data_IF_983902760761
#
_entry.id   IF_983902760761
#
_cell.length_a   1.000
_cell.length_b   1.000
_cell.length_c   1.000
_cell.angle_alpha   90.00
_cell.angle_beta   90.00
_cell.angle_gamma   90.00
#
_symmetry.space_group_name_H-M   'P 1'
#
loop_
_entity.id
_entity.type
_entity.pdbx_description
1 polymer ?
#
# COMPACT_ATOMS: atom_id res chain seq x y z
N UNK A 1 -52.16 -66.16 9.81
CA UNK A 1 -51.65 -64.19 11.37
C UNK A 1 -50.88 -64.50 10.71
N UNK A 2 -50.13 -63.32 10.15
CA UNK A 2 -48.93 -63.07 10.35
C UNK A 2 -48.64 -61.64 10.18
N UNK A 3 -48.17 -60.80 11.42
CA UNK A 3 -48.21 -59.40 11.42
C UNK A 3 -47.27 -58.36 10.77
N UNK A 4 -47.01 -58.17 9.77
CA UNK A 4 -45.81 -57.19 9.35
C UNK A 4 -45.47 -55.78 9.60
N UNK A 5 -44.72 -56.01 10.30
CA UNK A 5 -43.68 -54.69 11.06
C UNK A 5 -43.40 -53.94 9.95
N UNK A 6 -44.31 -52.37 9.58
CA UNK A 6 -43.49 -51.50 9.02
C UNK A 6 -42.31 -50.56 9.73
N UNK A 7 -40.97 -50.52 9.20
CA UNK A 7 -40.07 -49.81 9.78
C UNK A 7 -39.91 -48.62 8.99
N UNK A 8 -40.38 -47.64 9.49
CA UNK A 8 -40.08 -46.41 8.81
C UNK A 8 -38.65 -45.82 9.34
N UNK A 9 -38.23 -45.54 8.24
CA UNK A 9 -36.90 -45.09 7.50
C UNK A 9 -37.44 -43.35 8.03
N UNK A 10 -36.46 -42.67 9.13
CA UNK A 10 -36.51 -41.16 9.42
C UNK A 10 -35.42 -40.79 9.06
N UNK A 11 -35.41 -40.26 7.39
CA UNK A 11 -34.23 -39.59 7.45
C UNK A 11 -34.04 -38.48 7.78
N UNK A 12 -33.19 -38.02 8.34
CA UNK A 12 -32.66 -37.03 9.02
C UNK A 12 -32.21 -35.85 7.66
N UNK A 13 -33.00 -34.66 6.98
CA UNK A 13 -31.99 -34.12 6.38
C UNK A 13 -31.31 -32.72 7.32
N UNK A 14 -29.98 -33.48 7.26
CA UNK A 14 -29.22 -32.21 7.52
C UNK A 14 -28.69 -31.15 7.05
N UNK A 15 -29.24 -29.81 6.98
CA UNK A 15 -29.26 -28.82 6.27
C UNK A 15 -27.95 -28.26 6.87
N UNK A 16 -26.67 -28.37 6.15
CA UNK A 16 -25.42 -27.69 5.81
C UNK A 16 -26.08 -26.41 5.67
N UNK A 17 -26.12 -25.66 6.77
CA UNK A 17 -26.29 -24.21 6.63
C UNK A 17 -24.69 -23.90 6.39
N UNK A 18 -24.70 -23.31 5.42
CA UNK A 18 -23.09 -22.40 4.89
C UNK A 18 -23.29 -21.18 5.60
N UNK A 19 -22.55 -21.17 6.72
CA UNK A 19 -22.27 -20.04 7.57
C UNK A 19 -21.77 -18.80 6.01
N UNK A 20 -22.77 -17.90 5.30
CA UNK A 20 -21.86 -17.12 4.93
C UNK A 20 -21.20 -16.53 5.79
N UNK A 21 -19.56 -15.82 5.41
CA UNK A 21 -18.88 -15.46 6.59
C UNK A 21 -19.58 -13.74 6.88
N UNK A 22 -20.21 -13.40 7.84
CA UNK A 22 -20.92 -12.20 7.86
C UNK A 22 -20.08 -11.08 7.97
N UNK A 23 -20.12 -9.83 7.41
CA UNK A 23 -19.99 -8.60 7.91
C UNK A 23 -20.08 -8.52 9.49
N UNK A 24 -18.83 -7.44 10.11
CA UNK A 24 -19.29 -7.28 11.47
C UNK A 24 -20.85 -7.43 11.50
N UNK A 25 -20.99 -7.49 13.55
CA UNK A 25 -22.14 -7.43 13.39
C UNK A 25 -22.26 -5.65 13.83
N UNK A 26 -23.57 -5.48 13.79
CA UNK A 26 -24.05 -3.91 14.24
C UNK A 26 -23.44 -3.38 15.23
N UNK A 27 -23.11 -3.56 16.32
CA UNK A 27 -22.56 -3.18 17.49
C UNK A 27 -21.37 -3.38 17.37
N UNK A 28 -20.57 -4.33 17.04
CA UNK A 28 -18.87 -4.54 16.82
C UNK A 28 -18.87 -3.22 15.75
N UNK A 29 -19.47 -2.93 14.32
CA UNK A 29 -19.67 -1.79 13.42
C UNK A 29 -19.94 -0.20 14.33
N UNK A 30 -20.99 -0.35 15.45
CA UNK A 30 -21.08 0.79 16.42
C UNK A 30 -19.37 1.46 16.92
N UNK A 31 -18.63 0.29 17.33
CA UNK A 31 -17.37 0.77 17.95
C UNK A 31 -16.11 1.69 17.46
N UNK A 32 -16.69 1.96 15.83
CA UNK A 32 -16.19 2.88 14.70
C UNK A 32 -16.12 3.89 15.05
N UNK A 33 -15.59 4.94 15.37
CA UNK A 33 -15.59 6.19 15.66
C UNK A 33 -16.18 6.42 17.38
N UNK A 34 -15.94 5.81 17.97
CA UNK A 34 -16.24 5.54 19.53
C UNK A 34 -15.04 5.30 20.47
N UNK A 35 -15.22 3.53 20.19
CA UNK A 35 -14.21 2.64 20.93
C UNK A 35 -12.63 2.69 19.82
N UNK A 36 -13.09 2.68 19.30
CA UNK A 36 -12.03 2.37 17.71
C UNK A 36 -12.24 3.95 17.05
N UNK A 37 -11.25 4.25 16.57
CA UNK A 37 -10.62 5.29 15.19
C UNK A 37 -11.63 5.28 14.57
N UNK A 38 -12.31 6.26 13.14
CA UNK A 38 -12.91 5.62 12.20
C UNK A 38 -12.62 5.04 11.52
N UNK A 39 -11.67 4.42 11.15
CA UNK A 39 -10.78 3.76 10.28
C UNK A 39 -10.16 1.87 11.08
N UNK A 40 -10.89 1.92 11.89
CA UNK A 40 -10.86 0.79 13.43
C UNK A 40 -9.54 0.80 13.97
N UNK A 41 -8.47 1.89 14.08
CA UNK A 41 -7.46 0.92 15.14
C UNK A 41 -7.68 1.99 16.38
N UNK A 42 -7.11 1.22 17.54
CA UNK A 42 -7.28 1.43 19.04
C UNK A 42 -7.04 2.82 18.86
N UNK A 43 -8.18 4.06 19.30
CA UNK A 43 -8.20 5.19 19.88
C UNK A 43 -7.29 5.60 21.16
N UNK A 44 -7.09 4.95 21.93
CA UNK A 44 -6.26 4.75 23.45
C UNK A 44 -4.82 4.75 23.38
N UNK A 45 -4.00 5.34 23.69
CA UNK A 45 -2.60 4.90 23.69
C UNK A 45 -2.29 4.16 24.17
N UNK A 46 -1.19 3.89 23.88
CA UNK A 46 -0.19 2.60 24.56
C UNK A 46 -0.22 3.00 26.42
N UNK A 47 0.40 1.22 26.83
CA UNK A 47 0.72 2.20 28.50
C UNK A 47 1.72 2.52 28.99
N UNK A 48 3.00 3.31 28.06
CA UNK A 48 4.06 3.84 28.77
C UNK A 48 3.33 5.35 27.86
N UNK A 49 2.75 5.71 27.16
CA UNK A 49 2.32 6.77 27.05
C UNK A 49 2.99 7.18 25.70
N UNK A 50 3.92 6.04 25.25
CA UNK A 50 5.11 6.46 23.64
C UNK A 50 4.14 6.38 22.21
N UNK A 51 2.61 5.76 22.44
CA UNK A 51 1.79 6.22 21.65
C UNK A 51 0.93 6.93 22.27
N UNK A 52 0.55 7.95 21.68
CA UNK A 52 -0.39 9.04 22.26
C UNK A 52 -1.73 8.58 21.81
N UNK A 53 -2.82 8.29 22.65
CA UNK A 53 -4.31 8.91 22.19
C UNK A 53 -4.55 9.05 21.07
N UNK A 54 -5.10 8.52 19.66
CA UNK A 54 -5.42 9.62 18.76
C UNK A 54 -6.94 10.78 19.18
N UNK A 55 -6.84 11.61 18.57
CA UNK A 55 -7.27 13.16 19.38
C UNK A 55 -8.32 13.59 17.70
N UNK A 56 -8.29 12.79 16.17
CA UNK A 56 -8.66 13.15 15.62
C UNK A 56 -7.94 13.50 14.21
N UNK A 57 -6.38 13.06 14.55
CA UNK A 57 -5.38 13.68 13.63
C UNK A 57 -4.94 14.85 13.19
N UNK A 58 -4.21 15.19 11.68
CA UNK A 58 -3.87 16.48 11.86
C UNK A 58 -4.72 17.17 11.70
N UNK A 59 -5.42 18.86 11.92
CA UNK A 59 -6.12 19.28 10.90
C UNK A 59 -6.12 19.97 9.58
N UNK A 60 -6.74 20.08 8.83
CA UNK A 60 -6.53 20.41 7.18
C UNK A 60 -5.63 21.59 7.30
N UNK A 61 -5.35 22.60 8.26
CA UNK A 61 -4.61 23.80 8.60
C UNK A 61 -2.89 23.35 9.55
N UNK A 62 -3.02 22.24 9.74
CA UNK A 62 -1.68 21.90 10.18
C UNK A 62 -0.17 23.00 9.56
N UNK A 63 -0.86 23.32 8.16
CA UNK A 63 0.77 23.89 7.85
C UNK A 63 0.26 24.61 7.02
N UNK A 64 1.46 25.37 6.21
CA UNK A 64 0.74 25.61 5.06
C UNK A 64 0.98 24.81 3.75
N UNK A 65 0.80 24.84 2.37
CA UNK A 65 0.60 24.23 1.52
C UNK A 65 0.57 25.39 -0.10
N UNK A 66 2.25 25.16 -0.48
CA UNK A 66 2.80 25.63 -1.47
C UNK A 66 1.84 25.28 -2.28
N UNK A 67 1.75 26.74 -3.89
CA UNK A 67 0.97 26.73 -4.52
C UNK A 67 1.47 25.51 -5.73
N UNK A 68 2.33 25.07 -5.78
CA UNK A 68 2.64 23.54 -6.33
C UNK A 68 2.60 22.70 -6.00
N UNK A 69 1.91 22.74 -4.74
CA UNK A 69 0.90 21.42 -3.83
C UNK A 69 2.21 21.12 -2.46
N UNK A 70 3.32 21.40 -2.52
CA UNK A 70 4.29 20.76 -1.75
C UNK A 70 3.89 21.56 0.12
N UNK A 71 4.03 20.86 1.02
CA UNK A 71 3.49 20.96 2.13
C UNK A 71 4.43 21.30 3.20
N UNK A 72 4.16 22.02 4.20
CA UNK A 72 5.15 22.45 5.15
C UNK A 72 4.70 21.13 6.35
N UNK A 73 5.82 21.18 6.84
CA UNK A 73 6.43 19.77 7.47
C UNK A 73 5.91 20.45 9.24
N UNK A 74 4.69 19.90 9.94
CA UNK A 74 4.31 20.40 10.87
C UNK A 74 5.15 20.39 12.09
N UNK A 75 5.95 19.29 11.80
CA UNK A 75 7.02 18.58 12.84
C UNK A 75 8.87 19.08 12.74
N UNK A 76 8.70 20.19 11.53
CA UNK A 76 9.82 20.36 10.98
C UNK A 76 11.04 21.24 12.06
N UNK A 77 10.42 21.45 13.61
CA UNK A 77 11.08 21.88 14.59
C UNK A 77 11.98 21.16 15.77
N UNK A 78 11.42 19.70 15.41
CA UNK A 78 11.42 18.77 16.25
C UNK A 78 13.19 18.07 16.04
N UNK A 79 13.66 16.98 17.30
CA UNK A 79 14.64 16.75 17.37
C UNK A 79 14.41 14.87 17.38
N UNK A 80 15.02 14.45 16.96
CA UNK A 80 15.08 12.81 17.14
C UNK A 80 15.47 12.78 18.91
N UNK A 81 14.18 11.50 19.18
CA UNK A 81 14.74 11.32 20.94
C UNK A 81 15.85 10.78 21.06
N UNK A 82 16.16 9.78 19.74
CA UNK A 82 17.69 9.04 20.19
C UNK A 82 17.52 8.36 18.72
N UNK A 83 18.77 8.18 18.06
CA UNK A 83 19.24 7.19 17.22
C UNK A 83 19.67 5.85 17.13
N UNK A 84 18.95 4.94 16.74
CA UNK A 84 19.49 3.41 16.28
C UNK A 84 19.95 3.25 15.47
N UNK A 85 21.42 2.73 15.79
CA UNK A 85 22.50 2.00 15.13
C UNK A 85 22.54 0.55 14.67
N UNK A 86 23.90 0.39 14.12
CA UNK A 86 24.39 -0.80 14.28
C UNK A 86 24.37 -1.36 15.88
N UNK A 87 25.20 -0.61 16.76
CA UNK A 87 26.19 -0.62 18.13
C UNK A 87 24.97 -0.66 19.07
N UNK A 88 23.61 0.25 18.79
CA UNK A 88 22.81 -0.69 19.81
C UNK A 88 21.34 -1.00 19.27
N UNK A 89 21.11 -1.43 18.04
CA UNK A 89 19.87 -2.12 17.94
C UNK A 89 19.15 -3.01 18.58
N UNK A 90 20.60 -3.96 19.08
CA UNK A 90 19.58 -5.03 19.81
C UNK A 90 18.79 -4.64 21.03
N UNK A 91 19.10 -3.30 21.41
CA UNK A 91 18.41 -3.36 22.71
C UNK A 91 16.77 -2.80 21.96
N UNK A 92 16.58 -2.79 21.32
CA UNK A 92 15.11 -2.30 20.73
C UNK A 92 14.87 -3.46 19.47
N UNK A 93 15.45 -4.53 19.69
CA UNK A 93 14.75 -5.83 18.63
C UNK A 93 13.50 -5.79 18.95
N UNK A 94 12.47 -5.91 19.76
CA UNK A 94 11.37 -6.52 20.03
C UNK A 94 10.63 -5.41 19.28
N UNK A 95 11.28 -3.99 18.74
CA UNK A 95 10.56 -2.84 17.96
C UNK A 95 10.81 -2.99 17.13
N UNK A 96 11.93 -3.72 16.29
CA UNK A 96 12.49 -3.64 14.79
C UNK A 96 11.96 -4.82 14.04
N UNK A 97 11.80 -4.78 12.59
CA UNK A 97 11.41 -6.28 11.74
C UNK A 97 13.01 -6.75 11.40
N UNK A 98 12.74 -8.13 10.77
CA UNK A 98 13.90 -8.51 10.75
C UNK A 98 14.40 -7.91 9.59
N UNK A 99 13.77 -7.01 8.18
CA UNK A 99 14.84 -6.61 7.71
C UNK A 99 14.99 -5.40 8.11
N UNK A 100 14.71 -4.63 9.07
CA UNK A 100 15.02 -3.43 9.66
C UNK A 100 17.06 -4.01 10.05
N UNK A 101 16.81 -5.21 11.23
CA UNK A 101 17.90 -5.45 11.52
C UNK A 101 19.20 -6.19 10.40
N UNK A 102 18.35 -7.02 9.66
CA UNK A 102 19.65 -6.87 8.56
C UNK A 102 20.07 -5.82 7.51
N UNK A 103 19.44 -4.57 7.90
CA UNK A 103 19.73 -3.16 6.82
C UNK A 103 21.23 -2.90 8.10
N UNK A 104 20.73 -2.84 9.61
CA UNK A 104 21.91 -2.70 10.53
C UNK A 104 23.15 -3.37 10.44
N UNK A 105 22.75 -4.46 9.89
CA UNK A 105 23.73 -5.61 9.48
C UNK A 105 24.75 -5.22 8.87
N UNK A 106 24.33 -4.93 7.41
CA UNK A 106 24.56 -4.77 5.98
C UNK A 106 25.53 -3.52 6.32
N UNK A 107 25.16 -2.60 6.40
CA UNK A 107 25.34 -1.44 6.61
C UNK A 107 25.75 -0.43 7.76
N UNK A 108 26.50 -1.07 8.53
CA UNK A 108 26.70 -0.79 10.22
C UNK A 108 27.31 0.54 10.46
N UNK A 109 27.93 0.91 9.31
CA UNK A 109 28.60 2.61 9.19
C UNK A 109 27.76 3.18 9.04
N UNK A 110 26.62 3.23 8.34
CA UNK A 110 26.01 4.60 7.68
C UNK A 110 24.34 4.47 7.67
N UNK A 111 24.12 3.36 7.64
CA UNK A 111 22.24 2.87 8.24
C UNK A 111 22.02 3.50 9.64
N UNK A 112 21.46 4.55 10.22
CA UNK A 112 20.60 4.71 10.99
C UNK A 112 19.17 4.88 11.29
N UNK A 113 18.33 5.08 12.14
CA UNK A 113 17.06 5.30 12.40
C UNK A 113 16.80 6.77 13.10
N UNK A 114 16.79 7.54 12.89
CA UNK A 114 16.10 8.46 13.96
C UNK A 114 15.06 8.74 13.94
N UNK A 115 14.57 8.25 15.23
CA UNK A 115 13.61 7.94 16.22
C UNK A 115 12.86 9.70 16.87
N UNK A 116 12.02 9.56 16.67
CA UNK A 116 11.47 10.96 16.96
C UNK A 116 9.94 10.30 17.52
N UNK A 117 9.06 11.57 18.41
CA UNK A 117 8.07 11.11 19.40
C UNK A 117 7.17 11.32 18.04
N UNK A 118 5.90 10.00 18.97
CA UNK A 118 5.09 9.53 17.55
C UNK A 118 3.89 10.04 17.38
N UNK A 119 3.27 10.87 16.48
CA UNK A 119 2.38 11.33 15.97
C UNK A 119 0.91 11.06 15.07
N UNK A 120 -0.07 10.40 15.67
CA UNK A 120 -1.04 10.07 15.05
C UNK A 120 -1.96 10.75 13.87
N UNK A 121 -0.95 11.50 13.10
CA UNK A 121 -1.50 12.18 12.16
C UNK A 121 -2.53 11.95 11.06
N UNK A 122 -3.11 10.68 11.14
CA UNK A 122 -4.00 10.17 9.64
C UNK A 122 -5.46 10.16 10.54
N UNK A 123 -5.92 10.96 9.41
CA UNK A 123 -7.28 10.85 9.59
C UNK A 123 -7.63 11.25 8.11
N UNK A 124 -9.24 11.20 7.85
CA UNK A 124 -9.95 10.98 6.34
C UNK A 124 -11.46 12.12 6.24
N UNK A 125 -11.32 12.23 5.72
CA UNK A 125 -12.77 12.94 5.27
C UNK A 125 -13.78 12.30 5.95
N UNK A 126 -14.96 12.83 6.30
CA UNK A 126 -16.16 12.15 6.86
C UNK A 126 -16.89 11.41 6.34
N UNK A 127 -17.16 12.36 4.30
CA UNK A 127 -17.80 10.46 3.73
C UNK A 127 -17.06 9.28 3.81
N UNK A 128 -15.55 9.16 3.62
CA UNK A 128 -14.66 8.29 4.04
C UNK A 128 -14.80 7.51 5.07
N UNK A 129 -15.10 8.66 6.29
CA UNK A 129 -15.50 7.86 7.36
C UNK A 129 -16.49 6.97 7.78
N UNK A 130 -17.51 7.73 6.98
CA UNK A 130 -19.17 6.84 6.83
C UNK A 130 -18.85 5.72 5.66
N UNK A 131 -17.98 5.52 5.18
CA UNK A 131 -17.75 4.72 4.08
C UNK A 131 -17.41 3.80 4.29
N UNK A 132 -15.96 3.69 5.16
CA UNK A 132 -15.67 2.83 6.35
C UNK A 132 -16.79 2.20 7.10
N UNK A 133 -17.63 2.77 7.85
CA UNK A 133 -18.51 2.08 8.64
C UNK A 133 -19.66 1.60 7.90
N UNK A 134 -19.90 1.51 6.43
CA UNK A 134 -20.80 1.08 5.59
C UNK A 134 -20.04 -0.24 5.30
N UNK A 135 -19.12 -0.11 4.67
CA UNK A 135 -17.52 -1.31 4.56
C UNK A 135 -18.24 -2.54 5.88
N UNK A 136 -17.89 -1.98 6.88
CA UNK A 136 -17.95 -3.31 7.63
C UNK A 136 -19.26 -3.50 8.17
N UNK A 137 -20.36 -2.90 7.59
CA UNK A 137 -21.76 -3.55 7.42
C UNK A 137 -22.05 -4.40 6.01
N UNK A 138 -21.26 -3.91 4.92
CA UNK A 138 -21.91 -4.64 3.83
C UNK A 138 -20.82 -5.41 2.92
N UNK A 139 -19.64 -4.77 2.63
CA UNK A 139 -18.49 -5.60 2.07
C UNK A 139 -18.05 -6.71 2.76
N UNK A 140 -18.23 -8.09 2.12
CA UNK A 140 -17.98 -9.71 2.23
C UNK A 140 -16.75 -9.91 1.15
N UNK A 141 -16.14 -11.05 2.16
CA UNK A 141 -14.67 -11.75 1.21
C UNK A 141 -15.62 -12.41 0.61
N UNK A 142 -15.21 -12.86 -0.78
CA UNK A 142 -15.44 -13.88 -1.63
C UNK A 142 -14.16 -14.95 -1.85
N UNK A 143 -14.58 -16.15 -2.24
CA UNK A 143 -13.59 -16.73 -2.82
C UNK A 143 -12.06 -16.72 -1.70
N UNK A 144 -12.91 -17.34 -0.67
CA UNK A 144 -12.09 -17.73 0.23
C UNK A 144 -10.81 -16.10 0.69
N UNK A 145 -11.18 -15.26 0.41
CA UNK A 145 -10.70 -13.11 0.84
C UNK A 145 -9.93 -13.65 -0.90
N UNK A 146 -10.02 -14.27 -1.54
CA UNK A 146 -9.43 -13.33 -3.09
C UNK A 146 -10.31 -12.44 -3.57
N UNK A 147 -10.80 -11.95 -3.14
CA UNK A 147 -11.74 -11.22 -3.57
C UNK A 147 -13.24 -10.05 -2.55
N UNK A 148 -13.56 -9.20 -3.19
CA UNK A 148 -14.57 -8.68 -2.12
C UNK A 148 -15.52 -8.31 -3.29
N UNK A 149 -17.05 -8.78 -2.49
CA UNK A 149 -18.49 -8.06 -2.65
C UNK A 149 -19.08 -7.12 -1.86
N UNK A 150 -19.86 -6.46 -2.47
CA UNK A 150 -20.98 -5.13 -2.21
C UNK A 150 -19.95 -3.87 -1.99
N UNK A 151 -18.58 -3.95 -2.53
CA UNK A 151 -17.37 -2.73 -1.88
C UNK A 151 -18.40 -1.46 -2.75
N UNK A 152 -18.72 -1.31 -4.22
CA UNK A 152 -19.64 -0.30 -4.56
C UNK A 152 -20.73 0.80 -3.76
N UNK A 153 -21.04 0.15 -2.12
CA UNK A 153 -21.82 0.36 -1.70
C UNK A 153 -21.12 0.95 -0.33
N UNK A 154 -19.76 1.05 -0.87
CA UNK A 154 -19.18 1.97 0.53
C UNK A 154 -17.73 2.63 -0.50
N UNK A 155 -16.87 2.12 -0.89
CA UNK A 155 -15.86 2.26 -2.11
C UNK A 155 -14.30 2.32 -1.16
N UNK A 156 -14.38 2.00 0.25
CA UNK A 156 -12.64 2.39 1.15
C UNK A 156 -13.24 1.66 2.09
N UNK A 157 -11.59 0.93 2.43
CA UNK A 157 -11.65 0.57 3.78
C UNK A 157 -12.67 -1.04 3.62
N UNK A 158 -12.28 -1.75 2.81
CA UNK A 158 -13.33 -2.59 2.95
C UNK A 158 -12.90 -3.72 4.31
N UNK A 159 -12.56 -4.12 5.15
CA UNK A 159 -12.63 -4.53 6.26
C UNK A 159 -12.20 -3.77 7.60
N UNK A 160 -12.53 -2.49 7.95
CA UNK A 160 -11.98 -1.44 9.16
C UNK A 160 -11.88 -2.44 10.56
N UNK A 161 -12.47 -3.53 10.73
CA UNK A 161 -12.84 -4.46 11.72
C UNK A 161 -12.56 -5.86 11.33
N UNK A 162 -11.10 -6.33 10.95
CA UNK A 162 -10.57 -7.81 10.13
C UNK A 162 -10.57 -8.92 11.23
N UNK A 163 -11.14 -9.74 11.12
CA UNK A 163 -10.85 -11.19 11.29
C UNK A 163 -9.81 -12.02 10.93
N UNK A 164 -9.14 -11.64 9.99
CA UNK A 164 -7.55 -12.60 8.91
C UNK A 164 -7.16 -11.35 8.78
N UNK A 165 -6.00 -12.33 8.13
CA UNK A 165 -4.94 -11.47 7.66
C UNK A 165 -5.50 -10.58 6.24
N UNK A 166 -6.26 -12.02 5.36
CA UNK A 166 -6.29 -10.78 3.71
C UNK A 166 -7.20 -9.81 4.01
N UNK A 167 -8.08 -9.97 5.01
CA UNK A 167 -8.66 -8.63 5.07
C UNK A 167 -8.18 -7.94 6.12
N UNK A 168 -6.61 -7.36 6.06
CA UNK A 168 -5.82 -6.78 6.58
C UNK A 168 -5.28 -6.21 5.20
N UNK A 169 -4.92 -7.12 4.74
CA UNK A 169 -4.57 -6.44 3.22
C UNK A 169 -5.22 -5.88 2.20
N UNK A 170 -6.78 -6.67 2.80
CA UNK A 170 -7.58 -5.58 1.72
C UNK A 170 -7.84 -3.89 1.92
N UNK A 171 -7.82 -4.13 3.35
CA UNK A 171 -7.94 -2.52 4.07
C UNK A 171 -6.85 -1.60 3.65
N UNK A 172 -5.39 -2.45 2.85
CA UNK A 172 -4.66 -1.59 2.15
C UNK A 172 -5.12 -1.38 1.04
N UNK A 173 -5.01 -2.23 0.04
CA UNK A 173 -5.57 -1.93 -1.26
C UNK A 173 -6.85 -1.32 -1.67
N UNK A 174 -7.72 -1.25 -0.73
CA UNK A 174 -9.12 -0.70 -0.54
C UNK A 174 -8.88 1.13 0.18
N UNK A 175 -7.92 0.95 0.76
CA UNK A 175 -7.45 2.30 1.32
C UNK A 175 -7.75 3.76 0.90
N UNK A 176 -8.39 5.04 1.17
CA UNK A 176 -8.46 6.14 0.87
C UNK A 176 -7.16 6.72 0.04
N UNK A 177 -6.43 7.84 -0.54
CA UNK A 177 -5.45 7.46 -1.13
C UNK A 177 -5.87 9.67 -1.55
N UNK A 178 -6.98 9.78 -1.72
CA UNK A 178 -7.35 11.49 -2.07
C UNK A 178 -8.52 11.20 -3.00
N UNK A 179 -8.51 10.03 -3.49
CA UNK A 179 -9.66 9.81 -5.02
C UNK A 179 -8.57 10.32 -6.14
N UNK A 180 -9.26 10.71 -7.63
CA UNK A 180 -9.00 10.89 -8.47
C UNK A 180 -7.80 11.97 -8.40
N UNK A 181 -6.55 11.78 -9.08
CA UNK A 181 -5.43 12.49 -8.86
C UNK A 181 -4.35 12.09 -10.70
N UNK A 182 -3.80 13.14 -10.50
CA UNK A 182 -2.32 12.96 -11.09
C UNK A 182 -1.17 13.45 -10.69
N UNK A 183 0.18 12.73 -11.15
CA UNK A 183 1.38 12.96 -10.35
C UNK A 183 2.58 12.62 -11.30
N UNK A 184 3.27 13.34 -11.19
CA UNK A 184 4.78 13.44 -11.82
C UNK A 184 5.90 13.36 -10.23
N UNK A 185 6.55 11.43 -10.45
CA UNK A 185 7.49 11.48 -9.47
C UNK A 185 8.97 10.68 -10.32
N UNK A 186 10.02 10.38 -10.05
CA UNK A 186 11.02 9.81 -10.00
C UNK A 186 10.94 8.13 -9.53
N UNK A 187 11.56 6.97 -10.26
CA UNK A 187 12.27 6.01 -9.40
C UNK A 187 13.62 5.83 -10.09
N UNK A 188 14.24 5.70 -9.02
CA UNK A 188 16.10 5.09 -9.12
C UNK A 188 16.09 4.17 -8.99
N UNK A 189 17.30 3.29 -9.67
CA UNK A 189 17.74 2.07 -9.27
C UNK A 189 19.27 2.29 -9.27
N UNK A 190 19.63 3.07 -7.92
CA UNK A 190 21.46 3.19 -7.37
C UNK A 190 22.13 1.99 -7.60
N UNK A 191 23.25 2.09 -8.20
CA UNK A 191 24.26 0.85 -8.50
C UNK A 191 25.20 0.89 -7.27
N UNK A 192 25.76 0.17 -6.40
CA UNK A 192 26.80 0.02 -5.47
C UNK A 192 27.60 1.31 -5.16
N UNK A 193 27.81 1.70 -5.96
CA UNK A 193 29.10 3.45 -5.54
C UNK A 193 27.77 4.63 -5.77
N UNK A 194 26.84 4.22 -5.59
CA UNK A 194 25.48 5.40 -5.71
C UNK A 194 25.10 6.11 -6.92
N UNK A 195 25.36 5.52 -8.07
CA UNK A 195 25.57 6.40 -9.68
C UNK A 195 24.30 5.85 -9.88
N UNK A 196 23.35 6.80 -10.62
CA UNK A 196 21.79 6.66 -11.00
C UNK A 196 21.69 7.01 -12.11
N UNK A 197 20.32 6.30 -12.88
CA UNK A 197 19.74 7.79 -13.44
C UNK A 197 17.99 7.88 -13.13
N UNK A 198 17.55 8.48 -13.13
CA UNK A 198 16.58 8.81 -12.62
C UNK A 198 15.40 8.15 -13.51
N UNK A 199 14.21 7.64 -13.62
CA UNK A 199 13.32 7.44 -14.41
C UNK A 199 12.29 8.15 -14.06
N UNK A 200 11.80 9.17 -15.12
CA UNK A 200 10.16 9.65 -14.31
C UNK A 200 9.14 9.20 -15.09
N UNK A 201 8.29 9.60 -14.40
CA UNK A 201 6.89 8.49 -14.40
C UNK A 201 5.43 10.14 -13.96
N UNK A 202 4.91 10.05 -15.39
CA UNK A 202 3.79 10.92 -14.90
C UNK A 202 2.32 9.63 -14.89
N UNK A 203 1.62 9.65 -14.12
CA UNK A 203 0.89 8.76 -13.58
C UNK A 203 -0.70 9.58 -13.22
N UNK A 204 -1.82 8.48 -13.74
CA UNK A 204 -3.10 9.46 -13.34
C UNK A 204 -3.47 8.05 -12.77
N UNK A 205 -4.55 8.30 -12.04
CA UNK A 205 -5.27 7.03 -11.09
C UNK A 205 -6.61 7.86 -10.89
N UNK A 206 -8.07 7.02 -11.20
CA UNK A 206 -9.29 7.17 -10.94
C UNK A 206 -10.19 6.16 -10.88
N UNK A 207 -11.66 6.72 -9.97
CA UNK A 207 -12.29 5.27 -9.23
C UNK A 207 -13.28 5.90 -9.65
N UNK A 208 -14.07 4.43 -9.96
CA UNK A 208 -15.43 4.50 -10.81
C UNK A 208 -16.58 5.62 -10.30
N UNK A 209 -16.18 5.85 -9.18
CA UNK A 209 -17.77 6.85 -8.69
C UNK A 209 -17.33 7.85 -8.79
N UNK A 210 -15.92 8.64 -9.62
CA UNK A 210 -15.41 9.83 -9.62
C UNK A 210 -15.12 9.75 -11.33
N UNK A 211 -15.51 8.65 -11.99
CA UNK A 211 -15.68 8.97 -13.32
C UNK A 211 -17.35 9.32 -13.91
N UNK A 212 -17.26 10.42 -14.37
CA UNK A 212 -19.04 10.40 -14.40
C UNK A 212 -19.83 9.54 -15.65
N UNK A 213 -19.10 9.24 -16.85
CA UNK A 213 -19.29 8.45 -17.44
C UNK A 213 -18.69 6.94 -17.14
N UNK A 214 -18.95 6.23 -16.54
CA UNK A 214 -18.21 4.78 -16.17
C UNK A 214 -19.46 3.87 -16.28
N UNK A 215 -19.03 2.92 -17.30
CA UNK A 215 -20.47 1.72 -17.46
C UNK A 215 -20.78 1.37 -16.04
N UNK A 216 -22.17 1.38 -15.60
CA UNK A 216 -22.59 1.24 -14.61
C UNK A 216 -22.48 -0.43 -14.14
N UNK A 217 -22.28 -1.14 -15.33
CA UNK A 217 -22.30 -2.72 -14.98
C UNK A 217 -21.15 -2.97 -14.71
N UNK A 218 -20.03 -2.24 -14.34
CA UNK A 218 -18.64 -2.48 -14.21
C UNK A 218 -18.09 -1.72 -12.77
N UNK A 219 -19.14 -1.55 -12.29
CA UNK A 219 -19.10 -0.81 -11.34
C UNK A 219 -18.64 -1.08 -9.86
N UNK A 220 -19.30 -2.24 -10.25
CA UNK A 220 -18.89 -3.62 -8.83
C UNK A 220 -18.06 -4.43 -9.03
N UNK A 221 -16.88 -4.28 -10.49
CA UNK A 221 -15.94 -5.19 -10.64
C UNK A 221 -14.80 -4.50 -10.12
N UNK A 222 -14.55 -3.28 -10.72
CA UNK A 222 -13.30 -2.54 -10.94
C UNK A 222 -13.15 -1.66 -9.39
N UNK A 223 -11.73 -1.73 -8.96
CA UNK A 223 -12.03 -0.60 -7.92
C UNK A 223 -11.15 0.26 -8.34
N UNK A 224 -10.33 0.59 -8.99
CA UNK A 224 -9.55 1.77 -9.70
C UNK A 224 -9.51 1.52 -11.29
N UNK A 225 -8.61 2.49 -11.98
CA UNK A 225 -8.04 2.58 -13.21
C UNK A 225 -6.80 3.49 -13.27
N UNK A 226 -5.59 3.17 -13.38
CA UNK A 226 -4.06 3.75 -14.05
C UNK A 226 -3.71 3.90 -14.72
N UNK A 227 -2.68 4.73 -14.92
CA UNK A 227 -2.43 5.48 -16.57
C UNK A 227 -1.21 5.51 -15.87
N UNK A 228 -0.37 5.26 -16.03
CA UNK A 228 1.12 5.38 -16.04
C UNK A 228 2.27 5.74 -17.47
N UNK A 229 2.56 6.56 -17.48
CA UNK A 229 3.41 6.74 -18.51
C UNK A 229 5.26 7.50 -18.22
N UNK A 230 6.17 6.68 -18.90
CA UNK A 230 7.53 7.23 -18.34
C UNK A 230 7.71 8.44 -19.55
N UNK A 231 8.57 9.28 -19.42
CA UNK A 231 8.89 10.72 -19.60
C UNK A 231 10.40 10.96 -20.02
N UNK A 232 10.68 10.45 -18.86
CA UNK A 232 12.57 10.28 -19.05
C UNK A 232 13.18 9.24 -18.57
N UNK A 233 14.33 8.49 -18.60
CA UNK A 233 15.61 9.42 -19.88
C UNK A 233 14.33 8.88 -21.14
N UNK A 234 15.50 9.50 -22.66
CA UNK A 234 14.50 9.22 -23.65
C UNK A 234 14.77 7.87 -24.28
N UNK A 235 15.53 7.27 -24.18
CA UNK A 235 15.56 5.59 -24.43
C UNK A 235 14.33 4.83 -23.65
N UNK A 236 13.93 5.06 -22.76
CA UNK A 236 12.47 4.69 -22.03
C UNK A 236 11.34 5.43 -22.42
N UNK A 237 11.36 6.57 -22.77
CA UNK A 237 10.40 7.64 -22.74
C UNK A 237 9.06 7.15 -23.77
N UNK A 238 7.87 7.31 -23.50
CA UNK A 238 6.73 7.04 -24.48
C UNK A 238 6.22 5.91 -24.10
N UNK A 239 7.21 4.53 -23.38
CA UNK A 239 6.45 3.31 -22.69
C UNK A 239 4.96 4.04 -21.51
N UNK A 240 4.22 2.96 -21.41
CA UNK A 240 2.52 3.52 -21.34
C UNK A 240 2.45 2.07 -20.44
N UNK A 241 1.79 1.69 -19.45
CA UNK A 241 1.10 0.82 -18.64
C UNK A 241 -0.48 1.04 -18.34
N UNK A 242 -1.22 0.97 -18.49
CA UNK A 242 -2.69 0.95 -18.40
C UNK A 242 -3.53 -0.35 -17.48
N UNK A 243 -3.78 -0.15 -16.71
CA UNK A 243 -4.11 -1.41 -15.54
C UNK A 243 -5.70 -0.98 -15.08
N UNK A 244 -6.90 -1.98 -15.39
CA UNK A 244 -7.85 -2.14 -14.30
C UNK A 244 -7.61 -2.98 -13.49
N UNK A 245 -7.40 -2.32 -12.16
CA UNK A 245 -7.45 -2.77 -11.13
C UNK A 245 -8.77 -3.89 -10.36
N UNK A 246 -9.10 -5.13 -10.44
CA UNK A 246 -10.55 -5.91 -10.37
C UNK A 246 -10.29 -6.04 -8.55
N UNK A 247 -11.77 -6.32 -8.42
CA UNK A 247 -12.02 -6.66 -6.14
C UNK A 247 -12.36 -8.21 -6.89
N UNK A 248 -12.29 -8.40 -7.69
CA UNK A 248 -12.17 -10.16 -7.33
C UNK A 248 -11.32 -10.92 -9.04
N UNK A 249 -10.08 -11.20 -8.39
CA UNK A 249 -9.04 -11.06 -9.59
C UNK A 249 -9.16 -12.92 -9.92
N UNK A 250 -9.39 -13.67 -9.08
CA UNK A 250 -9.83 -14.25 -9.25
C UNK A 250 -11.29 -15.12 -10.43
N UNK A 251 -12.00 -13.67 -10.22
CA UNK A 251 -12.87 -13.88 -11.63
C UNK A 251 -12.92 -13.46 -12.81
N UNK A 252 -12.54 -12.11 -12.03
CA UNK A 252 -11.75 -11.22 -13.74
C UNK A 252 -10.58 -10.61 -12.47
N UNK A 253 -9.47 -11.12 -13.88
CA UNK A 253 -7.52 -10.98 -13.38
C UNK A 253 -7.72 -9.72 -13.95
N UNK A 254 -6.99 -8.76 -13.15
CA UNK A 254 -6.50 -7.19 -13.72
C UNK A 254 -6.48 -7.38 -15.22
N UNK A 255 -7.15 -6.41 -15.25
CA UNK A 255 -6.97 -6.42 -17.41
C UNK A 255 -5.47 -4.98 -17.34
N UNK A 256 -4.52 -5.11 -17.70
CA UNK A 256 -3.40 -4.12 -18.40
C UNK A 256 -2.47 -4.39 -19.70
N UNK A 257 -2.59 -3.14 -20.09
CA UNK A 257 -2.07 -2.98 -21.18
C UNK A 257 -0.47 -2.48 -21.50
N UNK A 258 0.19 -2.42 -22.12
CA UNK A 258 1.32 -1.74 -22.20
C UNK A 258 1.64 -1.39 -24.15
N UNK A 259 1.62 -0.08 -23.93
CA UNK A 259 2.27 0.70 -24.94
C UNK A 259 3.73 0.64 -25.16
N UNK A 260 4.03 0.12 -25.91
CA UNK A 260 5.72 0.28 -26.39
C UNK A 260 6.11 1.47 -27.59
N UNK A 261 6.98 2.12 -27.25
CA UNK A 261 7.30 3.26 -27.98
C UNK A 261 7.74 2.98 -29.21
N UNK A 262 8.67 2.08 -29.08
CA UNK A 262 9.62 0.91 -30.33
C UNK A 262 9.13 0.88 -31.22
N UNK A 263 7.45 0.07 -30.71
CA UNK A 263 6.91 -0.62 -31.60
C UNK A 263 5.35 -0.47 -32.18
N UNK A 264 5.24 0.83 -31.98
CA UNK A 264 4.38 1.92 -31.64
C UNK A 264 2.91 0.74 -30.96
N UNK A 265 2.57 -0.36 -30.66
CA UNK A 265 1.33 -0.77 -30.29
C UNK A 265 1.48 -0.86 -28.94
N UNK A 266 0.24 -1.45 -28.78
CA UNK A 266 -0.76 -1.73 -27.66
C UNK A 266 -0.62 -3.26 -27.60
N UNK A 267 -0.15 -3.73 -26.19
CA UNK A 267 -0.58 -5.31 -26.10
C UNK A 267 -0.74 -5.48 -24.70
N UNK A 268 -1.90 -7.04 -24.45
CA UNK A 268 -2.48 -6.88 -23.21
C UNK A 268 -0.79 -7.42 -22.73
N UNK A 269 -0.92 -7.61 -21.47
CA UNK A 269 -0.09 -7.54 -20.38
C UNK A 269 -0.28 -7.96 -18.93
N UNK A 270 -0.70 -9.70 -19.53
CA UNK A 270 -1.47 -10.15 -17.76
C UNK A 270 -0.75 -10.55 -16.91
N UNK A 271 0.53 -10.85 -16.72
CA UNK A 271 1.98 -11.15 -16.03
C UNK A 271 1.76 -10.11 -15.48
N UNK A 272 2.00 -8.66 -15.83
CA UNK A 272 1.57 -7.72 -14.80
C UNK A 272 1.31 -7.68 -12.93
N UNK A 273 0.23 -8.66 -13.10
CA UNK A 273 -0.48 -8.78 -11.81
C UNK A 273 0.24 -10.19 -10.34
N UNK A 274 1.78 -10.18 -10.72
CA UNK A 274 1.96 -11.44 -9.72
C UNK A 274 3.68 -10.64 -9.73
N UNK A 275 4.50 -11.30 -9.96
CA UNK A 275 5.91 -11.23 -9.70
C UNK A 275 6.69 -10.99 -11.14
N UNK A 276 6.47 -10.51 -12.02
CA UNK A 276 6.81 -9.93 -12.90
C UNK A 276 7.60 -9.06 -12.86
N UNK A 277 8.82 -8.65 -13.64
CA UNK A 277 9.62 -7.34 -13.02
C UNK A 277 9.14 -6.30 -13.42
N UNK A 278 9.04 -5.25 -12.58
CA UNK A 278 8.29 -3.99 -12.64
C UNK A 278 9.12 -3.25 -13.39
N UNK A 279 8.59 -2.07 -13.93
CA UNK A 279 8.77 -1.16 -14.81
C UNK A 279 9.41 -0.18 -14.26
N UNK A 280 10.59 -0.34 -15.33
CA UNK A 280 12.24 0.38 -14.96
C UNK A 280 12.75 -0.11 -13.67
N UNK A 281 12.39 -1.08 -13.12
CA UNK A 281 13.24 -1.63 -11.58
C UNK A 281 14.34 -2.23 -12.04
N UNK A 282 14.78 -2.40 -13.20
CA UNK A 282 15.99 -3.10 -13.06
C UNK A 282 16.04 -5.02 -12.67
N UNK A 283 14.76 -5.51 -12.16
CA UNK A 283 14.25 -6.57 -11.39
C UNK A 283 14.43 -6.39 -10.13
N UNK A 284 14.81 -4.97 -9.46
CA UNK A 284 14.54 -4.93 -7.59
C UNK A 284 13.50 -4.88 -7.77
N UNK A 285 12.44 -5.05 -7.89
CA UNK A 285 11.21 -4.43 -8.54
C UNK A 285 9.95 -5.67 -8.76
N UNK A 286 9.01 -6.64 -8.19
CA UNK A 286 8.16 -7.33 -8.81
C UNK A 286 6.84 -6.41 -9.06
N UNK A 287 6.18 -6.55 -10.11
CA UNK A 287 4.95 -5.84 -10.45
C UNK A 287 4.12 -5.98 -9.53
N UNK A 288 3.64 -6.62 -8.55
CA UNK A 288 2.60 -6.92 -7.00
C UNK A 288 3.32 -5.85 -6.08
N UNK A 289 4.34 -5.72 -6.32
CA UNK A 289 4.88 -4.61 -5.29
C UNK A 289 5.21 -3.21 -5.47
N UNK A 290 4.08 -2.84 -5.98
CA UNK A 290 3.86 -1.47 -6.30
C UNK A 290 2.84 -0.96 -5.12
N UNK A 291 3.61 0.23 -4.22
CA UNK A 291 2.68 0.77 -3.36
C UNK A 291 3.01 -0.27 -1.80
N UNK A 292 3.88 -0.90 -1.93
CA UNK A 292 4.11 -1.82 -0.71
C UNK A 292 3.85 -3.50 -1.12
N UNK A 293 2.44 -3.39 -1.73
CA UNK A 293 1.79 -4.46 -2.39
C UNK A 293 0.68 -3.92 -2.92
N UNK A 294 0.39 -4.76 -4.24
CA UNK A 294 -0.66 -4.07 -5.16
C UNK A 294 -0.84 -5.49 -6.26
N UNK A 295 -1.12 -6.34 -5.52
CA UNK A 295 -1.12 -7.69 -5.96
C UNK A 295 -2.31 -8.51 -5.85
N UNK A 296 -2.41 -9.88 -6.56
CA UNK A 296 -3.75 -10.77 -6.51
C UNK A 296 -3.44 -11.02 -5.17
N UNK A 297 -4.57 -11.35 -4.04
CA UNK A 297 -4.14 -12.44 -2.76
C UNK A 297 -3.98 -13.51 -3.19
N UNK A 298 -4.55 -14.29 -4.09
CA UNK A 298 -4.77 -15.97 -4.70
C UNK A 298 -3.68 -16.63 -4.11
N UNK A 299 -2.15 -16.47 -4.38
CA UNK A 299 -1.02 -17.27 -5.03
C UNK A 299 -0.47 -17.25 -3.18
N UNK A 300 -1.70 -16.82 -2.03
CA UNK A 300 -0.29 -16.85 -0.87
C UNK A 300 -1.99 -17.21 0.09
N UNK A 301 -1.16 -18.23 1.45
CA UNK A 301 -2.39 -18.01 2.82
C UNK A 301 -1.65 -16.79 3.80
N UNK A 302 -2.46 -16.12 4.18
CA UNK A 302 -2.60 -15.20 5.11
C UNK A 302 -2.53 -15.35 6.36
N UNK A 303 -1.74 -14.92 6.98
CA UNK A 303 -1.92 -15.07 8.62
C UNK A 303 -1.64 -13.85 9.16
N UNK A 304 -2.77 -13.54 9.90
CA UNK A 304 -2.69 -12.49 10.75
C UNK A 304 -2.17 -13.19 12.13
N UNK A 305 -1.01 -12.50 12.18
CA UNK A 305 -0.04 -12.53 14.13
C UNK A 305 -1.08 -11.78 14.90
N UNK A 306 -1.11 -10.78 14.56
CA UNK A 306 -1.91 -9.75 15.11
C UNK A 306 -1.40 -8.37 15.42
N UNK A 307 -1.31 -7.42 16.67
CA UNK A 307 -0.53 -6.24 16.99
C UNK A 307 0.82 -6.15 17.44
N UNK A 308 1.25 -5.37 17.27
CA UNK A 308 2.77 -5.33 17.50
C UNK A 308 3.05 -3.62 17.32
N UNK A 309 4.27 -2.92 18.38
CA UNK A 309 4.49 -2.03 18.22
C UNK A 309 5.58 -1.60 17.42
N UNK A 310 6.30 -0.85 16.55
CA UNK A 310 7.38 -1.09 15.86
C UNK A 310 7.48 0.39 15.37
N UNK A 311 9.12 0.70 15.48
CA UNK A 311 9.47 1.77 14.74
C UNK A 311 9.08 2.13 13.28
N UNK A 312 8.28 2.66 12.66
CA UNK A 312 7.97 2.74 10.67
C UNK A 312 8.34 3.95 10.58
N UNK A 313 8.52 4.06 9.57
CA UNK A 313 8.74 5.40 8.47
C UNK A 313 7.39 5.51 8.80
N UNK A 314 7.20 7.35 9.20
CA UNK A 314 6.29 7.83 9.37
C UNK A 314 6.47 9.86 9.80
N UNK A 315 5.48 10.47 9.02
CA UNK A 315 5.18 11.85 8.96
C UNK A 315 6.88 12.47 8.12
N UNK A 316 6.75 11.13 7.06
CA UNK A 316 8.50 11.85 6.70
C UNK A 316 7.89 12.87 5.15
N UNK A 317 8.09 13.95 5.71
CA UNK A 317 7.66 14.98 5.01
C UNK A 317 9.03 15.60 4.76
N UNK A 318 10.12 15.33 5.29
CA UNK A 318 11.37 15.94 4.89
C UNK A 318 11.74 15.31 3.38
N UNK A 319 11.80 14.16 3.30
CA UNK A 319 12.14 13.36 2.57
C UNK A 319 10.91 13.86 1.11
N UNK A 320 10.18 14.76 1.24
CA UNK A 320 9.15 15.40 0.17
C UNK A 320 9.74 16.61 0.00
N UNK A 321 10.50 17.57 0.76
CA UNK A 321 11.03 18.99 0.86
C UNK A 321 11.29 19.30 -0.56
N UNK A 322 11.27 20.20 -0.78
CA UNK A 322 11.32 20.88 -2.44
C UNK A 322 12.75 21.38 -1.97
N UNK A 323 13.53 22.00 -1.16
CA UNK A 323 14.34 22.21 -0.62
C UNK A 323 15.79 21.32 -0.81
N UNK A 324 15.73 19.80 -0.87
CA UNK A 324 16.33 18.36 -1.33
C UNK A 324 16.59 18.32 -2.62
N UNK A 325 17.42 17.78 -3.12
CA UNK A 325 17.95 17.73 -4.51
C UNK A 325 17.64 15.91 -4.35
N UNK A 326 17.55 15.55 -5.48
CA UNK A 326 17.39 14.05 -5.59
C UNK A 326 19.00 12.75 -5.14
N UNK A 327 20.05 13.92 -5.18
CA UNK A 327 21.29 13.66 -4.69
C UNK A 327 21.53 13.65 -3.20
N UNK A 328 20.88 14.26 -2.62
CA UNK A 328 20.35 14.51 -0.81
C UNK A 328 20.36 13.46 -0.73
N UNK A 329 18.85 12.67 -0.59
CA UNK A 329 18.42 11.26 -1.13
C UNK A 329 19.04 10.40 -1.29
N UNK A 330 19.29 9.80 -2.60
CA UNK A 330 19.85 8.89 -3.13
C UNK A 330 21.41 8.95 -2.47
N UNK A 331 21.78 7.63 -1.98
CA UNK A 331 22.75 7.09 -1.70
C UNK A 331 23.53 5.98 -2.01
N UNK A 332 24.80 5.50 -1.66
CA UNK A 332 25.34 4.09 -2.24
C UNK A 332 24.12 3.06 -0.72
N UNK A 333 23.97 2.41 -1.10
CA UNK A 333 23.46 1.09 -0.36
C UNK A 333 21.79 1.76 -0.03
N UNK A 334 21.50 2.54 0.70
CA UNK A 334 20.16 3.26 0.75
C UNK A 334 20.20 4.57 0.66
N UNK A 335 18.78 5.15 0.97
CA UNK A 335 18.39 6.54 1.07
C UNK A 335 19.22 7.59 2.39
N UNK A 336 19.64 8.37 2.24
CA UNK A 336 20.08 8.96 3.59
C UNK A 336 19.14 9.36 4.77
N UNK A 337 19.97 8.87 6.00
CA UNK A 337 18.95 8.72 6.81
C UNK A 337 19.04 10.01 7.42
N UNK A 338 19.76 11.05 7.33
CA UNK A 338 19.81 12.41 7.76
C UNK A 338 17.83 12.81 7.26
N UNK A 339 17.65 12.48 6.36
CA UNK A 339 15.82 12.81 6.19
C UNK A 339 14.81 12.18 6.20
N UNK A 340 15.18 11.02 7.09
CA UNK A 340 14.48 9.65 7.48
C UNK A 340 13.36 10.18 8.44
N UNK A 341 12.57 9.79 8.87
CA UNK A 341 11.71 10.11 10.46
C UNK A 341 11.31 8.64 10.55
N UNK A 342 11.23 8.25 11.94
CA UNK A 342 10.69 7.01 12.49
C UNK A 342 10.21 7.41 13.51
N UNK A 343 9.08 6.79 13.49
CA UNK A 343 8.01 6.64 14.89
C UNK A 343 7.63 5.47 15.46
N UNK A 344 7.20 5.17 16.80
CA UNK A 344 6.78 4.14 17.31
C UNK A 344 5.24 4.03 16.75
N UNK A 345 4.63 3.15 16.34
CA UNK A 345 3.43 2.63 16.00
C UNK A 345 3.00 1.52 16.47
N UNK A 346 1.36 1.36 16.24
CA UNK A 346 1.18 -0.04 16.55
C UNK A 346 0.63 -0.02 15.11
N UNK A 347 1.17 -1.42 14.70
CA UNK A 347 1.11 -2.42 13.31
C UNK A 347 0.18 -3.65 13.48
N UNK A 348 -0.53 -3.72 12.77
CA UNK A 348 -1.15 -5.14 12.33
C UNK A 348 0.18 -5.94 11.42
N UNK A 349 0.98 -7.08 12.35
CA UNK A 349 1.40 -7.99 11.68
C UNK A 349 0.76 -9.45 10.84
N UNK A 350 1.06 -9.54 9.48
CA UNK A 350 0.58 -10.11 8.65
C UNK A 350 1.89 -10.90 8.08
N UNK A 351 1.38 -11.97 7.73
CA UNK A 351 2.35 -12.87 7.21
C UNK A 351 1.93 -14.18 5.84
N UNK A 352 2.47 -13.79 4.82
CA UNK A 352 1.53 -14.18 3.52
C UNK A 352 2.75 -15.61 3.26
N UNK A 353 2.51 -16.30 3.54
CA UNK A 353 3.03 -17.47 2.96
C UNK A 353 2.71 -18.28 1.74
N UNK A 354 3.98 -18.65 0.58
CA UNK A 354 3.32 -19.10 -1.11
C UNK A 354 2.29 -20.59 -0.63
N UNK A 355 1.26 -20.51 -1.39
CA UNK A 355 0.64 -22.01 -1.47
C UNK A 355 1.17 -23.02 -2.22
N UNK A 356 1.24 -23.91 -1.35
CA UNK A 356 1.46 -25.26 -2.30
C UNK A 356 1.20 -25.04 -3.49
N UNK A 357 2.08 -25.55 -4.93
CA UNK A 357 1.74 -26.03 -6.40
C UNK A 357 1.55 -24.07 -6.99
N UNK A 358 1.58 -22.78 -6.03
CA UNK A 358 1.82 -21.75 -6.64
C UNK A 358 3.19 -21.12 -6.97
N UNK A 359 3.71 -20.28 -8.01
CA UNK A 359 4.88 -20.15 -7.73
C UNK A 359 4.93 -18.54 -8.00
N UNK A 360 5.54 -18.30 -7.32
CA UNK A 360 6.51 -16.86 -7.25
C UNK A 360 7.54 -16.63 -7.11
N UNK A 361 8.70 -15.37 -6.87
CA UNK A 361 9.81 -15.26 -6.67
C UNK A 361 10.13 -15.20 -5.15
N UNK A 362 9.33 -14.85 -4.14
CA UNK A 362 9.05 -14.48 -2.76
C UNK A 362 8.46 -16.00 -2.11
N UNK A 363 8.93 -16.86 -1.00
CA UNK A 363 8.20 -17.91 -0.80
C UNK A 363 7.59 -17.21 0.54
N UNK A 364 7.56 -16.20 0.83
CA UNK A 364 6.82 -15.91 2.27
C UNK A 364 7.25 -14.26 2.08
N UNK A 365 6.54 -13.34 2.36
CA UNK A 365 6.11 -11.96 3.01
C UNK A 365 5.71 -11.52 4.12
N UNK A 366 6.43 -10.87 5.30
CA UNK A 366 5.99 -10.21 6.41
C UNK A 366 6.25 -8.64 6.24
N UNK A 367 4.64 -8.48 6.69
CA UNK A 367 4.32 -7.56 6.12
C UNK A 367 3.59 -6.75 7.32
N UNK A 368 4.00 -5.20 7.56
CA UNK A 368 3.49 -4.59 8.64
C UNK A 368 2.86 -3.21 8.43
N UNK A 369 1.40 -3.17 8.76
CA UNK A 369 0.73 -2.01 8.25
C UNK A 369 0.03 -1.39 9.35
N UNK A 370 0.82 0.01 9.95
CA UNK A 370 0.39 1.16 10.26
C UNK A 370 -1.53 0.80 10.58
N UNK A 371 -1.72 0.69 11.63
CA UNK A 371 -3.26 0.53 11.99
C UNK A 371 -3.80 1.53 12.22
N UNK A 372 -3.48 2.98 11.83
CA UNK A 372 -4.08 4.30 11.88
C UNK A 372 -4.88 4.97 9.89
N UNK A 373 -3.92 4.33 9.01
CA UNK A 373 -3.61 4.10 7.40
C UNK A 373 -4.28 3.53 6.98
N UNK A 374 -3.78 2.27 7.68
CA UNK A 374 -3.69 0.71 6.67
C UNK A 374 -2.52 0.54 5.87
N UNK A 375 -1.66 2.03 5.52
CA UNK A 375 -0.26 1.61 4.70
C UNK A 375 0.98 0.24 5.67
N UNK A 376 0.81 -0.10 3.72
CA UNK A 376 2.02 -1.23 4.49
C UNK A 376 3.59 -0.44 4.96
N UNK A 377 3.73 -0.58 6.07
CA UNK A 377 5.28 0.37 6.62
C UNK A 377 6.27 -0.05 6.20
N UNK A 378 6.34 -1.29 6.28
CA UNK A 378 7.81 -2.28 6.34
C UNK A 378 7.15 -3.66 5.73
N UNK A 379 7.96 -4.18 5.16
CA UNK A 379 7.54 -5.66 4.51
C UNK A 379 9.03 -6.09 4.44
N UNK A 380 9.33 -7.81 4.64
CA UNK A 380 10.36 -8.68 4.74
C UNK A 380 9.60 -9.75 3.58
N UNK A 381 10.88 -9.77 2.94
CA UNK A 381 10.36 -10.43 1.60
C UNK A 381 11.22 -11.39 1.39
N UNK A 382 11.11 -12.76 1.59
CA UNK A 382 12.13 -14.42 1.37
C UNK A 382 11.71 -14.81 0.18
N UNK A 383 13.23 -15.39 -0.26
CA UNK A 383 13.20 -16.26 -1.46
C UNK A 383 12.86 -17.44 -1.41
N UNK A 384 12.89 -18.26 -2.51
CA UNK A 384 12.24 -20.00 -2.35
C UNK A 384 13.06 -20.51 -1.48
N UNK A 385 14.18 -20.29 -0.75
CA UNK A 385 14.96 -21.01 0.04
C UNK A 385 14.62 -20.68 1.46
N UNK A 386 13.73 -19.50 1.35
CA UNK A 386 13.24 -19.22 2.87
C UNK A 386 14.38 -17.82 3.45
N UNK A 387 15.36 -17.87 2.52
CA UNK A 387 16.15 -16.75 3.31
C UNK A 387 15.52 -15.29 2.94
N UNK A 388 15.75 -14.27 3.97
CA UNK A 388 15.49 -12.92 3.81
C UNK A 388 16.46 -12.67 2.73
N UNK A 389 15.79 -11.61 1.43
CA UNK A 389 16.39 -11.47 0.03
C UNK A 389 15.94 -9.91 0.18
N UNK A 390 15.02 -9.16 0.22
CA UNK A 390 14.68 -7.58 0.50
C UNK A 390 13.93 -7.11 1.59
N UNK A 391 13.77 -6.14 1.60
CA UNK A 391 13.41 -5.49 2.92
C UNK A 391 12.88 -4.00 2.18
N UNK A 392 11.37 -3.80 2.23
CA UNK A 392 10.61 -2.65 1.62
C UNK A 392 10.25 -1.74 2.98
N UNK A 393 10.93 -0.09 2.61
CA UNK A 393 10.23 0.34 3.77
C UNK A 393 9.15 1.68 2.66
N UNK A 394 7.78 1.69 3.46
CA UNK A 394 7.17 2.93 3.22
C UNK A 394 7.08 3.92 3.99
N UNK A 395 7.35 5.19 3.39
CA UNK A 395 8.19 6.32 4.09
C UNK A 395 6.68 7.09 4.10
N UNK A 396 5.98 6.98 4.95
CA UNK A 396 4.75 7.96 4.79
C UNK A 396 4.53 8.88 5.58
N UNK A 397 3.98 10.00 4.30
CA UNK A 397 3.54 11.23 5.16
C UNK A 397 1.65 11.44 4.82
N UNK A 398 1.64 12.41 6.37
CA UNK A 398 0.01 12.47 5.51
C UNK A 398 -0.59 14.12 5.09
N UNK A 399 -1.32 13.78 4.03
CA UNK A 399 -1.70 15.17 3.47
C UNK A 399 -2.72 16.03 4.32
N UNK A 400 -2.89 16.55 5.32
CA UNK A 400 -3.54 17.56 5.91
C UNK A 400 -4.84 18.22 5.20
N UNK A 401 -3.89 18.91 4.31
CA UNK A 401 -4.93 19.63 3.17
C UNK A 401 -5.85 18.84 2.51
N UNK A 402 -5.96 17.43 1.96
CA UNK A 402 -6.38 16.47 1.01
C UNK A 402 -6.95 15.51 2.60
N UNK A 403 -6.61 15.26 3.91
CA UNK A 403 -6.71 13.97 4.66
C UNK A 403 -6.75 12.96 4.08
N UNK A 404 -5.07 12.38 3.56
CA UNK A 404 -4.93 11.38 2.78
C UNK A 404 -3.80 10.80 3.33
N UNK A 405 -3.27 9.90 3.60
CA UNK A 405 -1.82 9.10 3.65
C UNK A 405 -1.30 8.63 2.23
N UNK A 406 -0.59 8.69 1.74
CA UNK A 406 0.93 8.38 0.99
C UNK A 406 2.11 7.99 0.81
N UNK A 407 2.66 7.27 0.35
CA UNK A 407 4.39 7.47 0.47
C UNK A 407 4.92 8.40 -0.27
N UNK A 408 5.95 9.15 0.31
CA UNK A 408 7.02 10.13 -0.05
C UNK A 408 7.73 9.60 -0.75
N UNK A 409 8.25 8.27 -0.28
CA UNK A 409 9.24 7.54 -0.91
C UNK A 409 8.96 5.95 -0.47
N UNK A 410 8.88 4.70 -1.77
CA UNK A 410 8.76 3.71 -0.97
C UNK A 410 10.64 2.82 -1.48
N UNK A 411 11.21 2.60 -0.75
CA UNK A 411 12.21 1.75 -1.26
C UNK A 411 12.12 0.68 -1.26
N UNK A 412 13.21 -0.35 -1.59
CA UNK A 412 13.16 -1.74 -1.44
C UNK A 412 15.20 -1.98 -1.74
N UNK A 413 15.09 -2.58 -0.72
CA UNK A 413 16.26 -3.25 -0.16
C UNK A 413 17.04 -4.64 -0.65
N UNK A 414 17.94 -4.88 -1.68
CA UNK A 414 17.80 -5.84 -2.05
C UNK A 414 19.26 -6.58 -1.43
N UNK A 415 18.63 -7.41 -0.05
CA UNK A 415 20.53 -7.69 0.58
C UNK A 415 21.17 -9.15 0.00
N UNK A 416 20.72 -9.05 -1.59
CA UNK A 416 22.29 -10.00 -1.85
C UNK A 416 22.72 -9.00 -3.03
N UNK A 417 21.98 -8.14 -3.67
CA UNK A 417 23.36 -7.47 -4.66
C UNK A 417 23.72 -5.87 -3.93
N UNK A 418 23.04 -5.92 -2.74
CA UNK A 418 23.24 -4.33 -2.35
C UNK A 418 22.95 -3.15 -2.67
N UNK A 419 21.97 -3.69 -4.03
CA UNK A 419 21.24 -2.28 -5.03
C UNK A 419 20.07 -2.22 -4.08
N UNK A 420 19.42 -0.93 -4.32
CA UNK A 420 18.01 -0.65 -4.14
C UNK A 420 17.35 0.02 -4.85
N UNK A 421 15.95 -0.22 -4.79
CA UNK A 421 15.10 1.17 -5.66
C UNK A 421 14.45 1.80 -4.62
N UNK A 422 14.60 2.95 -4.79
CA UNK A 422 13.36 4.27 -4.53
C UNK A 422 12.56 4.61 -5.53
N UNK A 423 11.47 4.39 -4.80
CA UNK A 423 10.55 5.13 -6.08
C UNK A 423 9.27 6.38 -5.06
N UNK A 424 8.91 7.14 -6.21
CA UNK A 424 7.77 8.03 -5.67
C UNK A 424 8.25 9.67 -5.18
N UNK A 425 9.82 9.81 -5.56
CA UNK A 425 10.30 10.81 -5.11
C UNK A 425 10.12 12.09 -5.86
N UNK A 426 10.05 13.67 -5.24
CA UNK A 426 9.17 14.35 -6.40
C UNK A 426 9.80 16.00 -6.20
N UNK A 427 10.99 15.86 -5.46
CA UNK A 427 11.94 17.23 -4.96
C UNK A 427 11.85 17.78 -5.72
N UNK A 428 12.42 17.63 -7.13
CA UNK A 428 12.80 18.46 -8.29
C UNK A 428 11.38 18.29 -9.33
N UNK A 429 10.39 18.16 -9.34
CA UNK A 429 9.35 17.59 -9.81
C UNK A 429 8.62 19.48 -9.76
N UNK A 430 8.04 19.45 -10.87
CA UNK A 430 7.28 20.85 -10.98
C UNK A 430 6.19 20.98 -9.99
N UNK A 431 5.62 20.29 -9.02
CA UNK A 431 4.64 19.87 -8.38
C UNK A 431 4.36 18.67 -7.74
N UNK A 432 3.68 18.81 -6.36
CA UNK A 432 3.34 17.39 -6.07
C UNK A 432 1.99 16.71 -6.47
N UNK A 433 1.34 15.94 -5.81
CA UNK A 433 0.08 15.07 -6.55
C UNK A 433 -1.00 16.14 -6.85
N UNK A 434 -1.99 16.36 -7.94
CA UNK A 434 -2.88 17.23 -8.33
C UNK A 434 -4.11 15.88 -8.14
N UNK A 435 -5.07 16.50 -6.72
CA UNK A 435 -6.65 15.75 -6.74
C UNK A 435 -7.44 16.22 -7.74
N UNK A 436 -8.07 15.68 -7.54
CA UNK A 436 -9.45 15.74 -8.07
C UNK A 436 -9.13 15.89 -9.88
N UNK A 437 -8.91 15.28 -10.32
CA UNK A 437 -8.42 14.71 -11.76
C UNK A 437 -9.81 14.61 -12.12
N UNK A 438 -10.39 15.59 -13.17
CA UNK A 438 -11.12 15.28 -14.16
C UNK A 438 -11.15 14.29 -15.02
N UNK A 439 -11.65 12.88 -15.60
CA UNK A 439 -11.44 11.92 -16.57
C UNK A 439 -12.72 11.45 -17.08
N UNK A 440 -13.23 10.75 -18.09
CA UNK A 440 -13.82 10.12 -18.79
C UNK A 440 -13.38 8.62 -19.22
N UNK A 441 -13.60 8.02 -18.93
CA UNK A 441 -13.53 6.33 -19.25
C UNK A 441 -13.29 6.15 -20.25
N UNK A 442 -13.35 6.79 -21.40
CA UNK A 442 -12.69 6.59 -22.54
C UNK A 442 -11.05 6.77 -22.65
N UNK A 443 -10.71 7.59 -21.46
CA UNK A 443 -9.29 8.14 -21.30
C UNK A 443 -8.27 6.93 -20.95
N UNK A 444 -9.44 6.00 -20.40
CA UNK A 444 -8.86 4.56 -19.51
C UNK A 444 -8.86 3.68 -20.62
N UNK A 445 -9.04 3.47 -21.87
CA UNK A 445 -9.25 2.43 -22.78
C UNK A 445 -8.02 2.48 -23.69
N UNK A 446 -7.76 0.72 -23.87
CA UNK A 446 -6.38 0.75 -25.04
C UNK A 446 -6.27 1.65 -25.67
N UNK A 447 -7.26 2.18 -26.48
CA UNK A 447 -7.23 2.97 -27.72
C UNK A 447 -6.54 4.25 -27.45
N UNK A 448 -7.10 4.93 -26.36
CA UNK A 448 -6.65 6.18 -25.83
C UNK A 448 -5.35 6.36 -25.15
N UNK A 449 -4.99 4.95 -24.89
CA UNK A 449 -3.27 4.69 -24.54
C UNK A 449 -2.71 4.42 -25.50
N UNK A 450 -2.90 3.85 -26.73
CA UNK A 450 -2.13 4.48 -28.29
C UNK A 450 -2.31 5.47 -28.70
N UNK A 451 -3.11 6.77 -28.28
CA UNK A 451 -3.30 8.15 -28.94
C UNK A 451 -2.04 8.57 -28.34
N UNK A 452 -1.97 8.44 -26.55
CA UNK A 452 -1.17 8.83 -26.05
C UNK A 452 -0.02 8.73 -26.02
N UNK A 453 -0.13 7.70 -26.19
CA UNK A 453 1.62 6.93 -26.68
C UNK A 453 2.24 7.61 -28.28
N UNK A 454 1.65 8.46 -29.00
CA UNK A 454 2.28 8.51 -29.93
C UNK A 454 2.06 10.36 -30.02
N UNK A 455 1.82 10.94 -29.28
CA UNK A 455 2.35 11.81 -28.36
C UNK A 455 3.50 12.03 -27.53
#
# INVERSE_FOLDING_TARGET
MKTILNKGCILALSLLTSQAMAAVSADEAARLGTTLTPLGAQKEGNADGSIPAWTGGLPKDAGKVASNGFLANPFGAEKPLFVITASNADQYRDKLTEGQMALFKRYPATYRMPVYPSHRSATVPAAVMQAARNSALYVQPVNDGDGVSNFEKSGYYAFPIPNNGVEVLWNHVTRYVGGNYWRSYIQVTPQENGAYTPVRFEEEQVYPAQVADFPPERKGGILYMVKQKVTAPARLAGTAVLAHETLNQTVEPRLAWVYNAGQRRVRRAPQIAYDGPGTASEGLRTADNLDMFNGAPDRYEWTLVGKKELYIPYNSYALESPTLKYDDIVKAGHINPDHTRYELHRVWEVVATLKPGSRHVYSKRHMYLDEDTWQIAEADHYDGRGQLWRVAEGHALFNYSQQASYLAVETLYDLMSGRYLALGMRNQEPGTTKYGLAAKYYDFTPAALRTDGLR
#
